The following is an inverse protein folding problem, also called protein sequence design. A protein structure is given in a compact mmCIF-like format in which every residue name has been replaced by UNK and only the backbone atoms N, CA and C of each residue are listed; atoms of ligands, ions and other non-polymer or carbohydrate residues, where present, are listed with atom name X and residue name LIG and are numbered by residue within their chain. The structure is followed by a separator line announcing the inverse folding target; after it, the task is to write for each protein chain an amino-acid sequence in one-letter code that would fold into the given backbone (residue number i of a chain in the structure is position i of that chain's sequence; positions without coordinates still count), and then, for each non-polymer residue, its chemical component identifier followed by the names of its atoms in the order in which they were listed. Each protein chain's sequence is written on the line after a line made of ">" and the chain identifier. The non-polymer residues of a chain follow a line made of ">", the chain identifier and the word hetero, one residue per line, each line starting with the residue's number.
data_IF_517381550877
#
_entry.id   IF_517381550877
#
_cell.length_a   1.000
_cell.length_b   1.000
_cell.length_c   1.000
_cell.angle_alpha   90.00
_cell.angle_beta   90.00
_cell.angle_gamma   90.00
#
_symmetry.space_group_name_H-M   'P 1'
#
loop_
_entity.id
_entity.type
_entity.pdbx_description
1 polymer ?
#
# COMPACT_ATOMS: atom_id res chain seq x y z
N UNK A 1 -1.63 -2.66 16.67
CA UNK A 1 -2.25 -1.89 16.06
C UNK A 1 -3.17 -3.41 15.01
N UNK A 2 -4.50 -1.97 15.64
CA UNK A 2 -5.73 -3.62 14.67
C UNK A 2 -5.97 -2.87 13.40
N UNK A 3 -6.17 -1.62 13.06
CA UNK A 3 -6.57 -0.78 12.26
C UNK A 3 -5.45 -1.46 10.76
N UNK A 4 -6.54 -2.09 9.77
CA UNK A 4 -5.66 -2.27 8.35
C UNK A 4 -4.91 -1.19 8.36
N UNK A 5 -3.62 -1.80 7.59
CA UNK A 5 -2.87 -0.73 6.90
C UNK A 5 -2.45 -1.02 5.38
N UNK A 6 -2.44 -0.36 4.60
CA UNK A 6 -1.80 -0.30 3.45
C UNK A 6 -0.68 0.66 3.32
N UNK A 7 0.37 -0.50 2.71
CA UNK A 7 1.89 0.31 2.24
C UNK A 7 2.08 0.67 0.85
N UNK A 8 2.50 1.05 0.28
CA UNK A 8 2.81 2.34 -0.87
C UNK A 8 4.00 1.92 -1.18
N UNK A 9 5.18 0.87 -1.68
CA UNK A 9 5.80 0.70 -2.51
C UNK A 9 6.35 1.66 -3.60
N UNK A 10 7.36 2.85 -3.88
CA UNK A 10 7.50 3.65 -4.84
C UNK A 10 9.22 3.52 -5.14
N UNK A 11 9.63 2.76 -5.91
CA UNK A 11 10.97 2.38 -6.07
C UNK A 11 11.86 2.96 -6.57
N UNK A 12 11.05 3.98 -7.35
CA UNK A 12 12.22 5.23 -7.46
C UNK A 12 11.53 6.59 -6.78
N UNK A 13 11.44 6.37 -5.79
CA UNK A 13 11.27 7.49 -4.85
C UNK A 13 12.71 7.74 -4.04
N UNK A 14 13.09 9.79 -4.73
CA UNK A 14 14.31 9.76 -3.92
C UNK A 14 14.07 10.07 -2.28
N UNK A 15 13.17 10.50 -2.00
CA UNK A 15 12.94 10.91 0.07
C UNK A 15 13.25 9.20 0.75
N UNK A 16 12.11 8.15 0.19
CA UNK A 16 11.90 6.76 0.95
C UNK A 16 12.35 5.91 -0.17
N UNK A 17 13.62 5.49 -0.46
CA UNK A 17 13.59 4.63 -1.62
C UNK A 17 13.47 2.78 -0.94
N UNK A 18 13.75 2.13 -1.61
CA UNK A 18 13.72 0.68 -1.06
C UNK A 18 14.36 0.23 0.06
N UNK A 19 14.75 -0.05 1.22
CA UNK A 19 13.80 -0.83 1.68
C UNK A 19 12.90 0.09 2.87
N UNK A 20 12.55 1.11 2.83
CA UNK A 20 11.67 1.88 3.73
C UNK A 20 10.41 1.15 3.72
N UNK A 21 9.80 0.76 2.41
CA UNK A 21 8.22 0.53 2.28
C UNK A 21 8.43 -1.23 3.23
N UNK A 22 9.50 -2.06 2.69
CA UNK A 22 9.44 -3.32 3.41
C UNK A 22 9.69 -3.30 4.98
N UNK A 23 10.20 -2.67 5.66
CA UNK A 23 10.68 -1.90 7.09
C UNK A 23 9.43 -1.47 7.68
N UNK A 24 8.28 -0.65 6.81
CA UNK A 24 6.70 -0.21 7.53
C UNK A 24 6.16 -1.73 7.51
N UNK A 25 5.95 -2.65 6.74
CA UNK A 25 5.37 -3.47 6.55
C UNK A 25 5.71 -4.69 7.76
N UNK A 26 7.11 -4.74 8.28
CA UNK A 26 7.29 -5.31 8.76
C UNK A 26 7.12 -5.29 10.57
N UNK A 27 7.41 -3.70 10.39
CA UNK A 27 7.43 -2.69 12.20
C UNK A 27 5.36 -2.52 12.08
N UNK A 28 4.94 -3.08 11.40
CA UNK A 28 3.45 -2.91 11.41
C UNK A 28 2.86 -4.26 11.76
N UNK A 29 3.09 -4.78 11.25
CA UNK A 29 3.06 -6.89 10.91
C UNK A 29 1.88 -6.97 10.18
N UNK A 30 0.51 -6.72 10.73
CA UNK A 30 -0.44 -6.47 9.64
C UNK A 30 -0.75 -5.47 8.23
N UNK A 31 0.26 -5.43 8.35
CA UNK A 31 0.21 -4.21 6.77
C UNK A 31 0.32 -4.96 5.43
N UNK A 32 -0.82 -4.60 4.59
CA UNK A 32 -0.67 -5.25 3.33
C UNK A 32 0.64 -4.26 2.38
N UNK A 33 1.34 -4.54 2.01
CA UNK A 33 2.36 -4.08 0.90
C UNK A 33 2.43 -3.92 -0.79
N UNK A 34 2.28 -3.11 -1.24
CA UNK A 34 2.32 -3.09 -2.87
C UNK A 34 3.47 -2.95 -3.43
N UNK A 35 3.74 -2.74 -4.41
CA UNK A 35 5.01 -2.19 -5.23
C UNK A 35 4.34 -1.54 -6.57
N UNK A 36 4.55 -0.31 -6.79
CA UNK A 36 4.33 0.59 -7.87
C UNK A 36 5.41 0.82 -9.10
N UNK A 37 5.80 -0.17 -9.78
CA UNK A 37 6.47 0.19 -10.92
C UNK A 37 7.37 1.38 -11.54
N UNK A 38 8.26 2.10 -11.20
CA UNK A 38 8.69 3.09 -11.50
C UNK A 38 8.31 4.83 -11.04
N UNK A 39 7.10 4.16 -9.83
CA UNK A 39 6.87 5.24 -9.32
C UNK A 39 7.83 5.88 -8.60
N UNK A 40 7.99 7.21 -8.42
CA UNK A 40 8.67 8.22 -7.50
C UNK A 40 8.13 9.10 -6.40
N UNK A 41 8.43 10.27 -6.04
CA UNK A 41 7.54 10.85 -4.95
C UNK A 41 6.42 11.89 -5.33
N UNK A 42 5.90 10.81 -6.75
CA UNK A 42 4.67 11.79 -7.44
C UNK A 42 3.90 11.26 -7.74
N UNK A 43 2.22 11.68 -8.28
CA UNK A 43 0.99 11.13 -8.51
C UNK A 43 0.82 11.89 -9.82
N UNK A 44 1.70 11.43 -10.79
CA UNK A 44 1.14 11.31 -12.40
C UNK A 44 0.18 10.70 -12.91
N UNK A 45 -0.92 10.97 -13.46
CA UNK A 45 -1.92 10.17 -13.85
C UNK A 45 -1.68 8.67 -14.27
N UNK A 46 -0.29 9.00 -14.45
CA UNK A 46 -0.21 7.15 -15.19
C UNK A 46 0.25 6.35 -14.20
N UNK A 47 0.26 6.74 -12.99
CA UNK A 47 0.30 5.93 -11.71
C UNK A 47 -1.47 6.37 -10.76
N UNK A 48 -2.28 6.95 -11.48
CA UNK A 48 -3.71 6.88 -10.57
C UNK A 48 -4.24 5.76 -10.42
N UNK A 49 -4.20 5.25 -11.86
CA UNK A 49 -5.64 3.75 -12.04
C UNK A 49 -4.87 2.78 -11.15
N UNK A 50 -3.10 2.56 -11.81
CA UNK A 50 -2.89 1.31 -11.06
C UNK A 50 -2.57 1.60 -9.41
N UNK A 51 -2.62 2.54 -8.45
CA UNK A 51 -2.89 2.80 -7.35
C UNK A 51 -4.58 2.77 -6.92
N UNK A 52 -5.22 3.10 -7.43
CA UNK A 52 -6.58 3.07 -7.47
C UNK A 52 -7.43 1.63 -7.39
N UNK A 53 -6.43 0.31 -8.29
CA UNK A 53 -7.18 -0.54 -8.19
C UNK A 53 -6.70 -1.19 -6.95
N UNK A 54 -5.45 -0.80 -6.48
CA UNK A 54 -4.46 -1.47 -5.63
C UNK A 54 -5.29 -0.83 -4.02
N UNK A 55 -5.68 0.57 -3.64
CA UNK A 55 -6.32 0.41 -2.80
C UNK A 55 -7.70 0.30 -2.61
N UNK A 56 -8.97 -0.10 -3.56
CA UNK A 56 -10.03 -0.65 -3.79
C UNK A 56 -9.61 -2.03 -3.40
N UNK A 57 -8.67 -2.71 -3.79
CA UNK A 57 -8.39 -4.24 -3.61
C UNK A 57 -8.33 -3.89 -1.74
N UNK A 58 -7.45 -3.04 -1.16
CA UNK A 58 -7.57 -3.08 0.27
C UNK A 58 -8.72 -3.14 0.80
N UNK A 59 -9.47 -2.21 0.50
CA UNK A 59 -11.04 -1.49 1.00
C UNK A 59 -11.74 -2.50 0.95
N UNK A 60 -12.03 -3.92 -0.36
CA UNK A 60 -12.51 -4.79 -0.60
C UNK A 60 -12.29 -5.86 0.68
N UNK A 61 -11.04 -5.90 0.85
CA UNK A 61 -10.50 -6.81 1.56
C UNK A 61 -10.84 -6.48 3.17
N UNK A 62 -10.64 -5.28 3.86
CA UNK A 62 -11.34 -5.18 5.05
C UNK A 62 -13.11 -4.52 5.14
N UNK A 63 -13.78 -4.59 4.28
CA UNK A 63 -15.27 -4.72 4.28
C UNK A 63 -15.61 -6.18 4.91
N UNK A 64 -14.90 -7.45 3.47
CA UNK A 64 -14.97 -8.73 3.82
C UNK A 64 -15.05 -9.25 5.26
N UNK A 65 -13.92 -8.56 5.86
CA UNK A 65 -13.43 -9.01 6.97
C UNK A 65 -14.27 -8.61 8.43
N UNK A 66 -14.56 -6.82 8.02
CA UNK A 66 -15.69 -6.91 8.50
C UNK A 66 -17.04 -7.24 8.53
N UNK A 67 -17.75 -7.77 7.49
CA UNK A 67 -18.93 -8.38 7.02
C UNK A 67 -18.93 -9.90 7.45
N UNK A 68 -17.59 -10.11 8.33
CA UNK A 68 -17.53 -11.70 8.52
C UNK A 68 -17.56 -11.63 9.95
N UNK A 69 -17.75 -10.43 10.95
CA UNK A 69 -17.88 -10.73 11.97
C UNK A 69 -16.93 -10.83 13.03
N UNK A 70 -15.92 -10.85 12.51
CA UNK A 70 -14.53 -11.29 13.09
C UNK A 70 -14.06 -9.38 13.48
#
# INVERSE_FOLDING_TARGET
>A
MTTPVFVIEAPADPAYPPPNAQHLQRAIGSAHRVQVPGMGHALPSAVLAPLGRALEAHLDAVDAVDASGR
#
